data_IF_961839852075
#
_entry.id   IF_961839852075
#
_cell.length_a   1.000
_cell.length_b   1.000
_cell.length_c   1.000
_cell.angle_alpha   90.00
_cell.angle_beta   90.00
_cell.angle_gamma   90.00
#
_symmetry.space_group_name_H-M   'P 1'
#
loop_
_entity.id
_entity.type
_entity.pdbx_description
1 polymer ?
#
# COMPACT_ATOMS: atom_id res chain seq x y z
N UNK A 1 -25.89 8.41 1.88
CA UNK A 1 -24.73 8.79 2.47
C UNK A 1 -23.64 9.65 2.25
N UNK A 2 -23.57 9.79 0.60
CA UNK A 2 -23.03 10.86 0.24
C UNK A 2 -23.42 12.19 0.42
N UNK A 3 -24.86 12.62 -0.13
CA UNK A 3 -25.29 13.72 0.19
C UNK A 3 -25.00 14.21 1.69
N UNK A 4 -25.80 13.39 3.02
CA UNK A 4 -26.06 13.76 3.79
C UNK A 4 -24.20 13.94 4.81
N UNK A 5 -23.20 13.78 4.11
CA UNK A 5 -22.05 13.95 3.91
C UNK A 5 -21.38 15.33 3.64
N UNK A 6 -22.14 16.09 3.19
CA UNK A 6 -21.79 16.93 2.41
C UNK A 6 -20.85 16.28 0.80
N UNK A 7 -20.82 15.46 0.41
CA UNK A 7 -20.28 14.67 -0.64
C UNK A 7 -18.33 14.76 -0.30
N UNK A 8 -17.76 15.43 -0.99
CA UNK A 8 -16.04 15.74 -0.68
C UNK A 8 -15.53 17.49 -0.32
N UNK A 9 -17.02 17.91 0.31
CA UNK A 9 -16.96 19.32 0.70
C UNK A 9 -15.66 19.65 1.66
N UNK A 10 -15.24 18.41 2.68
CA UNK A 10 -14.53 18.70 3.79
C UNK A 10 -12.86 18.42 3.08
N UNK A 11 -13.04 17.83 2.19
CA UNK A 11 -11.32 17.39 1.81
C UNK A 11 -11.44 18.09 0.45
N UNK A 12 -11.86 19.73 0.03
CA UNK A 12 -11.93 19.84 -1.36
C UNK A 12 -10.64 20.64 -1.44
N UNK A 13 -9.77 21.50 -0.16
CA UNK A 13 -8.63 21.57 -0.18
C UNK A 13 -7.59 20.62 -0.11
N UNK A 14 -7.64 18.76 -0.15
CA UNK A 14 -6.62 18.41 -0.56
C UNK A 14 -6.58 18.34 -1.92
N UNK A 15 -5.21 17.71 -2.29
CA UNK A 15 -5.30 17.76 -3.69
C UNK A 15 -5.38 16.40 -4.58
N UNK A 16 -5.67 15.52 -3.49
CA UNK A 16 -5.68 14.03 -3.88
C UNK A 16 -6.28 13.28 -3.07
N UNK A 17 -6.64 12.10 -3.24
CA UNK A 17 -8.12 11.38 -2.32
C UNK A 17 -8.83 11.37 -1.66
N UNK A 18 -9.70 12.18 -2.61
CA UNK A 18 -11.27 12.42 -2.25
C UNK A 18 -12.42 11.97 -2.28
N UNK A 19 -12.18 10.46 -2.44
CA UNK A 19 -12.66 9.05 -2.61
C UNK A 19 -12.36 8.34 -1.57
N UNK A 20 -10.83 8.05 -1.26
CA UNK A 20 -10.29 7.30 -0.30
C UNK A 20 -10.45 8.05 1.05
N UNK A 21 -10.28 9.31 1.17
CA UNK A 21 -10.72 10.05 2.76
C UNK A 21 -12.28 10.05 2.95
N UNK A 22 -12.92 10.43 1.44
CA UNK A 22 -14.48 10.32 2.22
C UNK A 22 -14.60 8.53 2.52
N UNK A 23 -14.70 7.74 2.19
CA UNK A 23 -14.57 6.43 2.83
C UNK A 23 -13.82 6.18 3.78
N UNK A 24 -12.71 6.85 4.39
CA UNK A 24 -12.25 6.91 5.86
C UNK A 24 -12.71 7.35 6.82
N UNK A 25 -13.84 8.37 6.37
CA UNK A 25 -14.36 9.26 6.64
C UNK A 25 -15.30 9.11 7.64
N UNK A 26 -16.05 7.65 6.51
CA UNK A 26 -17.65 7.75 6.72
C UNK A 26 -17.91 6.03 6.98
N UNK A 27 -17.02 5.07 6.63
CA UNK A 27 -17.27 3.82 6.42
C UNK A 27 -17.36 3.35 8.00
N UNK A 28 -17.93 2.10 7.98
CA UNK A 28 -17.93 1.24 9.14
C UNK A 28 -18.67 0.03 9.36
N UNK A 29 -18.07 -0.89 9.71
CA UNK A 29 -18.87 -2.55 9.09
C UNK A 29 -20.49 -2.47 8.91
N UNK A 30 -21.09 -1.13 9.31
CA UNK A 30 -22.51 -1.95 9.07
C UNK A 30 -23.20 -1.35 7.97
N UNK A 31 -22.20 -0.16 6.89
CA UNK A 31 -22.23 0.17 5.87
C UNK A 31 -21.42 -0.13 4.48
N UNK A 32 -20.78 -0.78 5.05
CA UNK A 32 -19.41 -0.96 3.61
C UNK A 32 -19.38 -2.54 3.36
N UNK A 33 -19.98 -2.39 2.13
CA UNK A 33 -19.08 -3.93 1.78
C UNK A 33 -18.20 -3.59 0.58
N UNK A 34 -17.57 -4.78 0.26
CA UNK A 34 -16.34 -5.20 -0.86
C UNK A 34 -17.14 -5.71 -1.98
N UNK A 35 -17.00 -5.19 -3.15
CA UNK A 35 -17.63 -6.07 -4.63
C UNK A 35 -16.16 -6.39 -5.50
N UNK A 36 -16.38 -7.44 -5.47
CA UNK A 36 -15.06 -8.35 -5.76
C UNK A 36 -15.95 -8.68 -7.56
N UNK A 37 -16.44 -8.51 -7.72
CA UNK A 37 -17.31 -9.16 -9.23
C UNK A 37 -16.89 -8.53 -10.22
N UNK A 38 -16.24 -9.26 -11.69
CA UNK A 38 -15.16 -8.91 -12.35
C UNK A 38 -16.29 -7.64 -13.10
N UNK A 39 -17.65 -7.44 -13.11
CA UNK A 39 -18.31 -6.55 -14.12
C UNK A 39 -18.08 -5.41 -13.22
N UNK A 40 -17.77 -5.25 -12.30
CA UNK A 40 -17.50 -4.29 -11.31
C UNK A 40 -16.03 -3.29 -11.57
N UNK A 41 -15.57 -4.26 -12.42
CA UNK A 41 -14.07 -3.36 -12.80
C UNK A 41 -13.72 -2.49 -13.35
N UNK A 42 -13.11 -1.36 -12.81
CA UNK A 42 -12.54 -0.06 -13.60
C UNK A 42 -11.30 -0.07 -14.17
N UNK A 43 -11.09 -0.41 -15.44
CA UNK A 43 -9.65 -0.11 -15.72
C UNK A 43 -8.94 1.40 -16.02
N UNK A 44 -7.77 1.39 -15.13
CA UNK A 44 -7.09 2.79 -15.89
C UNK A 44 -5.67 2.56 -16.97
N UNK A 45 -5.26 3.46 -17.38
CA UNK A 45 -4.42 3.17 -18.36
C UNK A 45 -2.87 4.02 -17.37
N UNK A 46 -1.88 2.90 -16.63
CA UNK A 46 -1.32 2.77 -15.81
C UNK A 46 0.03 3.94 -16.47
N UNK A 47 1.02 4.62 -15.82
CA UNK A 47 1.89 5.79 -15.69
C UNK A 47 2.87 5.11 -16.64
N UNK A 48 3.43 5.33 -17.89
CA UNK A 48 4.47 4.92 -18.62
C UNK A 48 5.56 5.12 -18.31
N UNK A 49 5.99 6.09 -16.91
CA UNK A 49 7.06 6.64 -16.72
C UNK A 49 7.55 6.67 -15.35
N UNK A 50 8.59 6.09 -15.02
CA UNK A 50 8.85 6.63 -14.12
C UNK A 50 8.81 7.99 -13.27
N UNK A 51 9.23 8.78 -13.86
CA UNK A 51 8.95 10.26 -12.84
C UNK A 51 7.22 10.34 -12.78
N UNK A 52 6.39 10.26 -13.91
CA UNK A 52 4.76 10.20 -13.88
C UNK A 52 4.28 9.05 -12.53
N UNK A 53 4.53 8.19 -12.47
CA UNK A 53 4.62 7.30 -11.47
C UNK A 53 5.21 7.84 -9.85
N UNK A 54 6.15 8.20 -10.06
CA UNK A 54 6.74 8.75 -8.19
C UNK A 54 5.97 9.66 -8.23
N UNK A 55 5.58 10.45 -9.05
CA UNK A 55 4.83 11.61 -8.73
C UNK A 55 3.39 11.50 -8.26
N UNK A 56 2.53 10.58 -8.89
CA UNK A 56 1.36 9.76 -8.99
C UNK A 56 1.53 9.45 -7.33
N UNK A 57 2.41 8.27 -7.39
CA UNK A 57 2.61 8.06 -5.93
C UNK A 57 2.89 8.50 -4.51
N UNK A 58 3.73 9.75 -4.91
CA UNK A 58 3.77 10.98 -3.63
C UNK A 58 2.67 11.56 -3.30
N UNK A 59 2.25 11.65 -4.47
CA UNK A 59 0.51 12.66 -4.20
C UNK A 59 -0.32 11.70 -3.48
N UNK A 60 -0.51 9.98 -3.69
CA UNK A 60 -1.26 9.09 -2.81
C UNK A 60 -1.17 8.88 -1.54
N UNK A 61 0.48 9.32 -1.10
CA UNK A 61 0.92 8.93 0.23
C UNK A 61 1.03 10.17 0.80
N UNK A 62 0.44 11.48 0.87
CA UNK A 62 0.41 12.75 1.43
C UNK A 62 -0.89 12.70 2.00
N UNK A 63 -1.73 11.95 1.34
CA UNK A 63 -3.21 11.85 1.91
C UNK A 63 -3.35 10.91 3.12
N UNK A 64 -2.36 10.16 3.60
CA UNK A 64 -2.13 8.77 4.62
C UNK A 64 -2.35 9.67 6.09
N UNK A 65 -1.70 11.37 6.49
CA UNK A 65 -1.57 12.33 7.47
C UNK A 65 -3.37 12.37 7.82
N UNK A 66 -4.37 12.41 6.85
CA UNK A 66 -5.72 12.85 7.27
C UNK A 66 -6.70 11.78 7.56
N UNK A 67 -6.08 10.44 7.39
CA UNK A 67 -6.87 8.75 7.94
C UNK A 67 -6.56 9.24 9.40
N UNK A 68 -7.82 8.37 9.74
CA UNK A 68 -8.07 8.77 10.86
C UNK A 68 -6.63 7.50 11.93
N UNK A 69 -6.86 7.95 13.33
CA UNK A 69 -5.54 7.39 13.66
C UNK A 69 -5.20 5.99 14.04
N UNK A 70 -6.27 5.30 13.83
CA UNK A 70 -6.64 3.57 13.80
C UNK A 70 -5.85 3.21 12.97
N UNK A 71 -6.25 4.24 12.01
CA UNK A 71 -5.84 2.95 10.46
C UNK A 71 -4.27 3.89 10.17
N UNK A 72 -4.28 4.49 10.40
CA UNK A 72 -2.60 5.50 10.36
C UNK A 72 -1.48 4.64 11.01
N UNK A 73 -1.76 4.56 12.25
CA UNK A 73 -1.08 3.15 13.07
C UNK A 73 -1.10 1.66 12.57
N UNK A 74 -2.46 1.35 12.11
CA UNK A 74 -2.30 -0.10 11.55
C UNK A 74 -0.88 -0.39 10.01
N UNK A 75 -1.36 0.78 8.71
CA UNK A 75 -0.63 0.85 7.51
C UNK A 75 0.51 1.14 8.32
N UNK A 76 1.14 2.28 9.66
CA UNK A 76 2.28 2.41 9.76
C UNK A 76 3.02 1.07 10.11
N UNK A 77 2.42 0.38 11.37
CA UNK A 77 3.19 -0.88 11.91
C UNK A 77 3.49 -1.59 10.93
N UNK A 78 1.62 -1.49 10.14
CA UNK A 78 2.45 -2.72 8.52
C UNK A 78 4.08 -2.46 7.76
N UNK A 79 4.04 -1.27 7.41
CA UNK A 79 4.94 -1.01 7.03
C UNK A 79 6.28 -0.56 7.64
N UNK A 80 6.49 -0.60 8.71
CA UNK A 80 7.40 -0.86 9.90
C UNK A 80 7.73 -2.41 9.99
N UNK A 81 6.78 -3.20 10.60
CA UNK A 81 7.58 -4.45 10.56
C UNK A 81 7.88 -5.26 9.41
N UNK A 82 7.59 -4.80 7.74
CA UNK A 82 8.12 -5.39 6.56
C UNK A 82 9.60 -5.28 6.39
N UNK A 83 9.57 -3.49 6.76
CA UNK A 83 11.26 -3.05 6.30
C UNK A 83 11.98 -4.01 7.68
N UNK A 84 11.58 -3.44 8.91
CA UNK A 84 12.28 -4.44 9.95
C UNK A 84 12.42 -5.78 9.75
N UNK A 85 11.69 -6.65 8.90
CA UNK A 85 11.82 -7.73 8.90
C UNK A 85 13.07 -8.01 7.91
N UNK A 86 13.13 -7.25 6.67
CA UNK A 86 14.14 -7.27 5.62
C UNK A 86 15.64 -7.06 5.96
N UNK A 87 15.42 -5.93 7.00
CA UNK A 87 16.69 -5.30 7.81
C UNK A 87 17.05 -6.24 8.77
N UNK A 88 16.42 -7.14 9.23
CA UNK A 88 17.10 -7.98 10.59
C UNK A 88 17.45 -8.99 9.23
N UNK A 89 16.86 -9.18 8.58
CA UNK A 89 17.24 -10.93 7.59
C UNK A 89 18.37 -10.23 6.97
N UNK A 90 18.75 -9.27 6.13
CA UNK A 90 20.22 -9.25 5.66
C UNK A 90 21.31 -9.02 6.98
N UNK A 91 21.00 -8.12 8.07
CA UNK A 91 21.93 -8.06 8.73
C UNK A 91 22.05 -9.64 9.37
N UNK A 92 21.10 -9.96 9.98
CA UNK A 92 21.44 -11.86 10.81
C UNK A 92 21.91 -12.65 9.64
N UNK A 93 21.95 -12.59 8.84
CA UNK A 93 22.65 -13.37 7.11
C UNK A 93 23.99 -12.98 7.40
N UNK A 94 24.05 -11.82 6.96
CA UNK A 94 25.69 -11.04 7.07
C UNK A 94 26.88 -11.30 8.49
N UNK A 95 25.71 -11.32 9.02
CA UNK A 95 27.00 -11.51 10.42
C UNK A 95 26.68 -12.89 10.64
N UNK A 96 26.09 -13.78 10.28
CA UNK A 96 26.61 -15.15 10.17
C UNK A 96 25.31 -16.02 11.84
N UNK A 97 24.66 -14.40 11.83
CA UNK A 97 23.68 -14.91 13.38
C UNK A 97 22.33 -16.06 12.81
N UNK A 98 22.77 -17.45 13.36
CA UNK A 98 21.83 -18.61 13.15
C UNK A 98 21.10 -18.39 11.85
N UNK A 99 22.12 -18.60 10.84
CA UNK A 99 21.49 -18.65 9.39
C UNK A 99 20.62 -19.84 8.95
N UNK A 100 20.67 -20.97 9.45
CA UNK A 100 19.55 -22.04 9.14
C UNK A 100 18.07 -21.59 9.81
N UNK A 101 18.02 -20.99 11.30
CA UNK A 101 17.18 -20.06 11.50
C UNK A 101 16.46 -19.16 10.94
N UNK A 102 17.03 -18.35 10.11
CA UNK A 102 17.04 -16.77 9.76
C UNK A 102 16.35 -17.39 8.09
N UNK A 103 16.99 -18.42 7.44
CA UNK A 103 16.53 -18.79 6.24
C UNK A 103 14.95 -19.83 6.20
N UNK A 104 14.97 -20.50 7.25
CA UNK A 104 13.47 -21.24 7.66
C UNK A 104 12.44 -20.22 7.96
N UNK A 105 12.96 -18.79 8.70
CA UNK A 105 11.84 -17.86 8.90
C UNK A 105 11.47 -17.47 7.44
N UNK A 106 12.13 -17.22 6.87
CA UNK A 106 12.54 -16.59 5.42
C UNK A 106 11.41 -17.43 4.62
N UNK A 107 11.68 -18.59 4.56
CA UNK A 107 10.77 -19.56 4.04
C UNK A 107 9.17 -19.54 4.20
N UNK A 108 9.21 -19.64 5.62
CA UNK A 108 7.87 -19.59 6.29
C UNK A 108 6.91 -18.32 5.49
N UNK A 109 7.94 -17.23 5.77
CA UNK A 109 7.26 -16.15 4.94
C UNK A 109 6.80 -15.70 3.81
N UNK A 110 7.73 -16.69 3.00
CA UNK A 110 7.86 -16.69 1.40
C UNK A 110 6.43 -17.41 1.38
N UNK A 111 6.31 -18.84 1.66
CA UNK A 111 5.42 -19.80 1.32
C UNK A 111 3.88 -18.89 1.83
N UNK A 112 3.78 -18.22 3.42
CA UNK A 112 2.85 -16.98 3.55
C UNK A 112 2.78 -16.13 2.37
N UNK A 113 2.96 -15.34 2.04
CA UNK A 113 3.38 -14.26 1.27
C UNK A 113 2.50 -14.96 -0.33
N UNK A 114 2.84 -16.09 -0.52
CA UNK A 114 2.75 -16.80 -1.77
C UNK A 114 1.16 -16.98 -1.77
N UNK A 115 0.58 -17.89 -0.78
CA UNK A 115 -0.90 -18.38 -0.77
C UNK A 115 -1.53 -17.46 -0.82
N UNK A 116 -0.92 -16.10 0.24
CA UNK A 116 -1.82 -14.72 0.11
C UNK A 116 -2.05 -14.20 -1.13
N UNK A 117 -1.13 -14.52 -2.13
CA UNK A 117 -1.53 -13.45 -3.18
C UNK A 117 -1.73 -14.47 -4.28
N UNK A 118 -1.79 -15.62 -4.30
CA UNK A 118 -2.07 -16.56 -4.84
C UNK A 118 -3.70 -16.56 -4.76
N UNK A 119 -4.30 -16.84 -3.92
CA UNK A 119 -5.67 -15.71 -3.48
C UNK A 119 -6.20 -15.08 -3.71
N UNK A 120 -5.44 -14.18 -3.56
CA UNK A 120 -5.97 -12.41 -4.11
C UNK A 120 -6.07 -12.56 -5.43
N UNK A 121 -4.92 -12.92 -6.56
CA UNK A 121 -4.95 -13.19 -7.73
C UNK A 121 -5.76 -13.83 -8.31
N UNK A 122 -6.10 -15.18 -7.89
CA UNK A 122 -7.33 -16.44 -8.01
C UNK A 122 -9.03 -15.18 -8.37
N UNK A 123 -8.67 -14.38 -6.89
CA UNK A 123 -10.24 -13.43 -7.08
C UNK A 123 -9.96 -12.53 -7.70
N UNK A 124 -9.34 -11.97 -8.11
CA UNK A 124 -9.07 -10.90 -9.29
C UNK A 124 -8.93 -11.13 -10.20
N UNK A 125 -8.83 -12.65 -10.81
CA UNK A 125 -8.68 -12.98 -11.86
C UNK A 125 -7.31 -12.09 -12.71
N UNK A 126 -5.86 -12.24 -12.11
CA UNK A 126 -4.88 -11.53 -11.99
C UNK A 126 -3.71 -12.66 -12.07
N UNK A 127 -4.02 -14.13 -12.24
CA UNK A 127 -3.38 -14.60 -12.00
C UNK A 127 -1.20 -14.37 -12.86
N UNK A 128 -1.55 -13.98 -13.79
CA UNK A 128 -0.21 -13.54 -14.50
C UNK A 128 0.60 -12.50 -13.41
N UNK A 129 0.36 -12.19 -12.14
CA UNK A 129 0.78 -10.77 -11.54
C UNK A 129 1.69 -11.45 -10.17
N UNK A 130 1.22 -13.10 -10.18
CA UNK A 130 2.13 -13.33 -8.92
C UNK A 130 3.14 -13.34 -9.10
N UNK A 131 4.21 -13.87 -9.64
CA UNK A 131 5.91 -13.95 -10.45
C UNK A 131 6.06 -12.43 -9.75
N UNK A 132 5.43 -11.74 -10.10
CA UNK A 132 6.12 -10.35 -11.09
C UNK A 132 5.71 -9.42 -9.18
N UNK A 133 4.90 -9.64 -8.17
CA UNK A 133 4.62 -9.02 -6.95
C UNK A 133 5.56 -10.24 -6.02
N UNK A 134 5.53 -11.24 -6.16
CA UNK A 134 7.23 -11.53 -5.45
C UNK A 134 7.99 -11.04 -5.53
N UNK A 135 9.07 -10.68 -6.47
CA UNK A 135 10.06 -10.21 -7.24
C UNK A 135 9.83 -8.53 -6.70
N UNK A 136 8.55 -7.82 -6.96
CA UNK A 136 8.61 -6.45 -6.65
C UNK A 136 8.21 -6.21 -5.22
N UNK A 137 7.91 -6.92 -4.03
CA UNK A 137 7.80 -6.79 -3.13
C UNK A 137 8.97 -6.63 -2.08
N UNK A 138 10.35 -6.93 -2.30
CA UNK A 138 11.60 -6.46 -1.65
C UNK A 138 11.63 -4.89 -1.71
N UNK A 139 11.85 -4.63 -2.86
CA UNK A 139 11.73 -3.24 -3.51
C UNK A 139 10.90 -2.25 -3.22
N UNK A 140 9.91 -2.49 -2.92
CA UNK A 140 8.60 -1.95 -2.62
C UNK A 140 8.79 -1.42 -1.41
N UNK A 141 9.35 -2.64 0.00
CA UNK A 141 9.08 -1.98 1.23
C UNK A 141 10.05 -1.44 1.22
N UNK A 142 10.88 -0.66 0.70
CA UNK A 142 12.44 -0.05 1.05
C UNK A 142 11.97 1.51 0.13
N UNK A 143 11.31 1.09 -1.33
CA UNK A 143 10.79 2.22 -2.28
C UNK A 143 9.53 3.46 -1.03
N UNK A 144 8.43 2.50 -0.64
CA UNK A 144 7.32 3.30 -0.16
C UNK A 144 7.72 3.76 1.45
N UNK A 145 8.41 3.77 1.91
CA UNK A 145 9.31 5.01 2.81
C UNK A 145 10.14 5.63 2.44
N UNK A 146 10.97 5.77 1.45
CA UNK A 146 11.62 6.56 1.17
C UNK A 146 11.08 7.98 0.55
N UNK A 147 9.87 7.44 -0.57
CA UNK A 147 8.61 8.31 -1.10
C UNK A 147 7.94 9.14 0.24
N UNK A 148 7.81 8.51 1.05
CA UNK A 148 7.12 8.92 2.19
C UNK A 148 7.85 10.00 2.77
N UNK A 149 8.86 9.65 3.44
CA UNK A 149 9.82 10.52 3.58
C UNK A 149 10.19 11.89 2.85
N UNK A 150 10.71 11.54 1.68
CA UNK A 150 10.51 12.56 0.45
C UNK A 150 9.46 13.43 0.81
N UNK A 151 8.49 12.78 0.65
CA UNK A 151 7.07 13.43 0.62
C UNK A 151 7.01 14.55 1.71
N UNK A 152 6.99 13.86 2.95
CA UNK A 152 7.34 14.97 4.08
C UNK A 152 8.10 16.51 4.34
N UNK A 153 9.40 15.77 3.75
CA UNK A 153 10.14 17.23 3.34
C UNK A 153 9.88 18.28 2.49
N UNK A 154 8.97 17.27 1.40
CA UNK A 154 8.93 18.22 -0.22
C UNK A 154 7.82 18.00 -0.26
N UNK A 155 6.40 18.90 -0.01
CA UNK A 155 5.09 18.68 -0.08
C UNK A 155 5.26 18.98 -2.14
N UNK A 156 4.76 17.87 -3.07
CA UNK A 156 4.15 18.07 -3.90
C UNK A 156 2.96 19.13 -4.14
N UNK A 157 3.56 19.98 -5.16
CA UNK A 157 2.22 21.12 -5.50
C UNK A 157 1.22 20.51 -5.92
N UNK A 158 0.27 21.80 -5.16
CA UNK A 158 -1.03 21.24 -6.27
C UNK A 158 -0.82 21.15 -7.59
N UNK A 159 -1.90 20.33 -8.46
CA UNK A 159 -2.42 20.20 -9.40
C UNK A 159 -1.59 21.31 -10.76
N UNK A 160 -0.52 20.66 -11.65
CA UNK A 160 -0.62 21.80 -12.90
C UNK A 160 -0.56 20.64 -13.81
#
# INVERSE_FOLDING_TARGET
MFLRNKGFTSHYKISSGDDDLFINQVANKRNTQINIDPESFVYSAPKTTFNAYFRQKRRHLTTGKYYKATFKWLLGLFSFTQLLFWVLFILMLSLNIQPILVLSLFLLKLITTIIVQKNTADRLGEHHLLLFSLAIEPIYVFLIPLITFISSINQPKAWK
#
